data_IF_343794032454
#
_entry.id   IF_343794032454
#
_cell.length_a   1.000
_cell.length_b   1.000
_cell.length_c   1.000
_cell.angle_alpha   90.00
_cell.angle_beta   90.00
_cell.angle_gamma   90.00
#
_symmetry.space_group_name_H-M   'P 1'
#
loop_
_entity.id
_entity.type
_entity.pdbx_description
1 polymer ?
#
# COMPACT_ATOMS: atom_id res chain seq x y z
N UNK A 1 7.87 14.86 -3.20
CA UNK A 1 8.34 13.04 -4.13
C UNK A 1 7.35 12.43 -4.50
N UNK A 2 6.01 12.34 -4.78
CA UNK A 2 5.08 11.86 -5.37
C UNK A 2 5.21 12.30 -6.89
N UNK A 3 5.60 11.47 -7.26
CA UNK A 3 5.00 11.30 -8.82
C UNK A 3 4.72 9.79 -8.99
N UNK A 4 3.84 8.97 -10.24
CA UNK A 4 3.74 8.06 -10.12
C UNK A 4 4.33 7.44 -11.24
N UNK A 5 5.20 6.65 -10.04
CA UNK A 5 5.95 5.92 -10.88
C UNK A 5 5.95 4.86 -12.00
N UNK A 6 4.67 4.46 -11.91
CA UNK A 6 3.73 3.50 -12.94
C UNK A 6 3.49 4.11 -14.10
N UNK A 7 2.90 5.03 -13.81
CA UNK A 7 2.34 5.94 -15.04
C UNK A 7 3.06 6.62 -16.24
N UNK A 8 3.78 7.38 -15.60
CA UNK A 8 5.07 8.58 -16.20
C UNK A 8 5.69 7.85 -17.55
N UNK A 9 6.32 6.48 -16.89
CA UNK A 9 7.47 5.75 -17.43
C UNK A 9 7.17 5.13 -19.01
N UNK A 10 5.87 5.26 -19.26
CA UNK A 10 4.38 4.42 -20.45
C UNK A 10 4.89 5.42 -21.67
N UNK A 11 4.70 7.09 -21.00
CA UNK A 11 4.07 7.70 -21.94
C UNK A 11 5.21 9.04 -22.33
N UNK A 12 6.53 9.05 -21.55
CA UNK A 12 6.86 10.20 -21.89
C UNK A 12 8.69 9.38 -22.66
N UNK A 13 8.30 8.21 -23.28
CA UNK A 13 9.38 7.30 -23.70
C UNK A 13 9.77 7.84 -24.99
N UNK A 14 9.44 9.12 -25.49
CA UNK A 14 9.81 9.87 -26.86
C UNK A 14 11.46 10.25 -26.59
N UNK A 15 12.49 9.68 -26.13
CA UNK A 15 13.64 10.27 -26.46
C UNK A 15 15.20 10.05 -26.02
N UNK A 16 14.41 9.17 -24.75
CA UNK A 16 15.83 8.63 -23.32
C UNK A 16 15.95 7.41 -23.98
N UNK A 17 17.38 6.93 -24.16
CA UNK A 17 17.06 5.38 -24.02
C UNK A 17 17.14 5.03 -22.24
N UNK A 18 15.87 4.07 -22.33
CA UNK A 18 15.66 3.63 -20.74
C UNK A 18 17.22 2.64 -20.20
N UNK A 19 17.86 3.16 -20.08
CA UNK A 19 18.91 2.66 -18.86
C UNK A 19 18.39 1.19 -18.30
N UNK A 20 18.62 -0.24 -18.55
CA UNK A 20 18.28 -1.00 -18.34
C UNK A 20 18.79 -1.44 -16.87
N UNK A 21 17.87 -1.41 -15.71
CA UNK A 21 17.68 -1.66 -14.08
C UNK A 21 19.34 -2.89 -14.33
N UNK A 22 20.54 -1.75 -13.09
CA UNK A 22 21.36 -2.58 -12.98
C UNK A 22 21.37 -3.58 -11.81
N UNK A 23 20.85 -4.96 -11.38
CA UNK A 23 20.86 -5.45 -10.41
C UNK A 23 22.08 -6.04 -9.74
N UNK A 24 23.25 -6.05 -10.30
CA UNK A 24 24.90 -6.45 -10.21
C UNK A 24 25.85 -5.24 -9.32
N UNK A 25 25.25 -4.33 -10.32
CA UNK A 25 25.78 -2.46 -9.85
C UNK A 25 25.41 -1.59 -9.43
N UNK A 26 24.26 -1.79 -8.82
CA UNK A 26 23.22 -0.84 -8.38
C UNK A 26 23.93 0.77 -8.59
N UNK A 27 23.63 1.39 -9.11
CA UNK A 27 24.27 2.72 -8.72
C UNK A 27 22.95 3.68 -8.43
N UNK A 28 21.62 3.37 -8.51
CA UNK A 28 20.69 4.13 -8.34
C UNK A 28 19.43 3.52 -7.14
N UNK A 29 19.34 4.22 -6.36
CA UNK A 29 17.85 4.02 -5.15
C UNK A 29 16.94 3.24 -6.05
N UNK A 30 16.44 3.01 -7.22
CA UNK A 30 15.61 2.40 -8.09
C UNK A 30 16.54 0.81 -8.18
N UNK A 31 17.40 0.64 -8.80
CA UNK A 31 18.48 -0.50 -8.99
C UNK A 31 17.96 -1.32 -7.61
N UNK A 32 18.87 -0.31 -6.07
CA UNK A 32 18.53 -1.61 -4.98
C UNK A 32 16.91 -2.03 -4.32
N UNK A 33 15.97 -0.96 -4.95
CA UNK A 33 15.04 -1.54 -4.93
C UNK A 33 14.36 -2.80 -5.80
N UNK A 34 14.66 -2.48 -6.68
CA UNK A 34 14.44 -3.98 -7.74
C UNK A 34 15.64 -5.08 -7.91
N UNK A 35 16.60 -4.86 -7.20
CA UNK A 35 17.13 -6.17 -6.47
C UNK A 35 16.70 -6.60 -4.98
N UNK A 36 16.42 -5.59 -4.22
CA UNK A 36 15.49 -6.10 -3.02
C UNK A 36 14.26 -6.94 -3.35
N UNK A 37 13.29 -6.20 -4.67
CA UNK A 37 12.34 -7.02 -4.39
C UNK A 37 12.87 -8.49 -5.80
N UNK A 38 13.52 -8.24 -6.91
CA UNK A 38 13.90 -9.55 -7.28
C UNK A 38 14.42 -10.88 -6.31
N UNK A 39 15.32 -10.39 -5.14
CA UNK A 39 15.86 -11.42 -4.08
C UNK A 39 14.65 -11.78 -3.49
N UNK A 40 13.49 -10.87 -3.00
CA UNK A 40 12.02 -11.63 -2.45
C UNK A 40 11.51 -12.09 -3.24
N UNK A 41 11.33 -12.46 -4.33
CA UNK A 41 10.62 -13.05 -5.54
C UNK A 41 11.09 -14.42 -5.33
N UNK A 42 12.36 -14.47 -5.84
CA UNK A 42 12.64 -15.73 -6.08
C UNK A 42 13.12 -16.71 -4.85
N UNK A 43 13.27 -15.92 -3.25
CA UNK A 43 13.10 -16.11 -2.11
C UNK A 43 11.94 -16.87 -1.75
N UNK A 44 10.62 -16.16 -2.59
CA UNK A 44 9.47 -16.64 -2.14
C UNK A 44 8.42 -16.95 -3.27
N UNK A 45 8.81 -18.25 -4.22
CA UNK A 45 8.41 -18.63 -5.21
C UNK A 45 6.88 -18.77 -4.88
N UNK A 46 5.95 -18.84 -3.52
CA UNK A 46 4.75 -18.99 -3.77
C UNK A 46 3.72 -17.27 -4.02
N UNK A 47 4.44 -16.43 -3.13
CA UNK A 47 4.39 -15.21 -3.11
C UNK A 47 4.74 -14.28 -4.89
N UNK A 48 5.99 -14.47 -4.78
CA UNK A 48 6.69 -13.60 -6.33
C UNK A 48 6.33 -12.50 -5.62
N UNK A 49 7.05 -11.31 -6.75
CA UNK A 49 6.44 -10.00 -6.90
C UNK A 49 5.29 -10.09 -7.29
N UNK A 50 4.78 -8.88 -6.75
CA UNK A 50 2.65 -8.20 -7.14
C UNK A 50 3.52 -7.17 -7.24
N UNK A 51 2.52 -6.01 -8.51
CA UNK A 51 2.55 -4.97 -7.93
C UNK A 51 2.12 -4.35 -7.38
N UNK A 52 2.67 -3.41 -6.77
CA UNK A 52 2.15 -2.83 -5.36
C UNK A 52 3.61 -2.49 -4.43
N UNK A 53 3.82 -3.96 -4.64
CA UNK A 53 5.01 -4.65 -3.17
C UNK A 53 6.30 -3.21 -3.23
N UNK A 54 6.36 -2.61 -4.44
CA UNK A 54 7.29 -1.75 -4.54
C UNK A 54 6.83 -0.35 -3.79
N UNK A 55 5.64 -0.16 -3.46
CA UNK A 55 5.20 0.93 -2.87
C UNK A 55 5.63 0.51 -1.40
N UNK A 56 5.24 -0.86 -0.90
CA UNK A 56 5.41 -1.12 0.73
C UNK A 56 6.87 -0.61 1.45
N UNK A 57 7.91 -1.36 -0.20
CA UNK A 57 9.48 -1.46 -0.15
C UNK A 57 10.12 -0.37 0.23
N UNK A 58 9.77 0.84 -0.46
CA UNK A 58 10.07 2.19 -0.77
C UNK A 58 9.94 2.82 0.67
N UNK A 59 9.12 3.14 1.46
CA UNK A 59 9.27 3.74 2.79
C UNK A 59 10.15 3.24 3.88
N UNK A 60 10.60 1.44 3.73
CA UNK A 60 11.26 1.56 4.33
C UNK A 60 12.72 1.43 3.97
N UNK A 61 13.24 1.36 2.65
CA UNK A 61 14.45 1.48 2.25
C UNK A 61 14.94 2.91 2.14
N UNK A 62 13.70 3.93 2.17
CA UNK A 62 14.44 5.31 2.51
C UNK A 62 14.57 5.88 3.52
N UNK A 63 13.68 4.82 5.04
CA UNK A 63 14.35 4.89 6.37
C UNK A 63 15.60 5.23 6.59
N UNK A 64 16.07 3.42 6.25
CA UNK A 64 17.30 2.89 6.40
C UNK A 64 18.14 3.86 5.66
N UNK A 65 17.76 3.92 4.58
CA UNK A 65 18.70 4.66 3.41
C UNK A 65 19.32 6.09 3.75
N UNK A 66 18.41 6.81 4.99
CA UNK A 66 18.33 8.22 5.63
C UNK A 66 18.92 7.96 6.51
N UNK A 67 19.17 6.93 7.13
CA UNK A 67 19.63 6.73 8.92
C UNK A 67 20.80 6.97 8.94
N UNK A 68 21.30 8.27 9.91
CA UNK A 68 22.42 8.51 9.81
C UNK A 68 23.63 7.94 10.76
N UNK A 69 22.98 6.70 11.15
CA UNK A 69 23.86 5.95 12.14
C UNK A 69 24.27 4.45 11.16
N UNK A 70 23.39 3.95 10.32
CA UNK A 70 23.85 3.08 10.05
C UNK A 70 23.21 2.20 8.55
N UNK A 71 23.06 3.52 7.76
CA UNK A 71 22.64 4.00 6.39
C UNK A 71 24.12 2.65 5.14
N UNK A 72 25.05 2.30 5.85
CA UNK A 72 25.73 1.56 4.93
C UNK A 72 24.83 -0.14 4.77
N UNK A 73 24.28 -0.17 5.62
CA UNK A 73 23.35 -1.69 5.86
C UNK A 73 22.14 -1.51 5.13
N UNK A 74 21.35 -0.33 4.99
CA UNK A 74 20.05 -0.16 3.95
C UNK A 74 19.46 -0.74 3.72
N UNK A 75 20.30 -1.52 2.68
CA UNK A 75 19.89 -2.54 1.68
C UNK A 75 19.00 -3.61 2.51
N UNK A 76 20.58 -4.75 3.34
CA UNK A 76 20.30 -5.46 4.04
C UNK A 76 18.83 -5.43 4.72
N UNK A 77 19.19 -4.59 5.79
CA UNK A 77 17.97 -3.93 7.27
C UNK A 77 16.88 -3.92 6.49
N UNK A 78 16.44 -2.47 5.54
CA UNK A 78 15.19 -2.68 4.47
C UNK A 78 14.80 -4.21 4.33
N UNK A 79 15.82 -4.92 3.42
CA UNK A 79 15.25 -6.36 3.08
C UNK A 79 14.78 -6.62 3.85
N UNK A 80 14.80 -7.22 5.07
CA UNK A 80 14.61 -8.26 6.21
C UNK A 80 13.28 -7.48 6.81
N UNK A 81 13.33 -6.65 7.24
CA UNK A 81 12.07 -5.64 7.54
C UNK A 81 10.77 -5.45 6.53
N UNK A 82 11.10 -5.11 4.99
CA UNK A 82 9.96 -5.55 4.34
C UNK A 82 10.24 -7.31 4.24
N UNK A 83 10.49 -7.94 4.24
CA UNK A 83 10.50 -9.33 4.22
C UNK A 83 8.96 -9.79 5.00
N UNK A 84 9.62 -9.57 6.80
CA UNK A 84 8.54 -9.15 7.52
C UNK A 84 7.43 -8.74 7.51
N UNK A 85 7.48 -7.31 6.78
CA UNK A 85 5.84 -6.71 6.79
C UNK A 85 5.38 -7.93 5.81
N UNK A 86 5.91 -8.47 4.87
CA UNK A 86 5.34 -8.99 3.43
C UNK A 86 5.00 -10.44 4.08
N UNK A 87 5.46 -10.99 5.10
CA UNK A 87 4.92 -12.15 5.94
C UNK A 87 3.65 -12.28 6.78
N UNK A 88 3.03 -10.86 7.13
CA UNK A 88 1.92 -10.39 7.47
C UNK A 88 0.91 -10.20 6.23
N UNK A 89 1.62 -9.59 5.20
CA UNK A 89 0.85 -8.64 4.38
C UNK A 89 0.29 -9.45 3.02
N UNK A 90 1.05 -11.04 2.69
CA UNK A 90 0.78 -11.85 1.62
C UNK A 90 -0.69 -12.19 1.06
N UNK A 91 -1.26 -12.24 2.59
CA UNK A 91 -2.52 -12.88 1.95
C UNK A 91 -3.56 -11.37 1.21
N UNK A 92 -2.86 -10.33 1.49
CA UNK A 92 -3.60 -9.02 0.47
C UNK A 92 -3.64 -9.00 -1.07
N UNK A 93 -1.98 -9.63 -1.34
CA UNK A 93 -1.11 -9.82 -2.44
C UNK A 93 -1.65 -10.81 -3.29
N UNK A 94 -1.74 -12.41 -3.15
CA UNK A 94 -1.83 -13.35 -2.76
C UNK A 94 -3.18 -13.84 -3.87
N UNK A 95 -3.58 -13.56 -4.70
CA UNK A 95 -5.24 -13.69 -5.27
C UNK A 95 -5.76 -15.12 -4.65
N UNK A 96 -4.49 -16.34 -4.64
CA UNK A 96 -5.19 -17.80 -4.30
C UNK A 96 -5.29 -18.11 -2.56
N UNK A 97 -4.98 -16.76 -2.06
CA UNK A 97 -5.84 -16.62 -0.88
C UNK A 97 -6.82 -15.88 -0.31
N UNK A 98 -7.37 -15.17 -1.39
CA UNK A 98 -8.22 -13.83 -1.39
C UNK A 98 -9.41 -14.93 -0.74
N UNK A 99 -9.72 -16.07 -0.65
CA UNK A 99 -11.16 -16.82 0.11
C UNK A 99 -10.67 -16.92 1.16
N UNK A 100 -9.73 -16.22 2.17
CA UNK A 100 -9.43 -16.22 3.57
C UNK A 100 -10.37 -14.72 4.43
N UNK A 101 -10.91 -15.13 5.48
CA UNK A 101 -11.01 -13.46 6.26
C UNK A 101 -9.93 -12.71 6.31
N UNK A 102 -8.88 -13.16 6.50
CA UNK A 102 -7.63 -11.99 6.09
C UNK A 102 -7.28 -11.84 4.82
N UNK A 103 -8.11 -12.48 3.46
CA UNK A 103 -7.78 -11.74 2.40
C UNK A 103 -7.72 -10.55 1.77
N UNK A 104 -8.03 -10.14 0.95
CA UNK A 104 -7.91 -8.97 0.19
C UNK A 104 -10.04 -8.52 0.53
N UNK A 105 -10.55 -9.32 -0.29
CA UNK A 105 -12.13 -9.36 -0.02
C UNK A 105 -12.50 -9.62 1.45
N UNK A 106 -11.66 -10.32 2.43
CA UNK A 106 -12.06 -10.56 3.34
C UNK A 106 -11.52 -8.93 4.14
N UNK A 107 -10.81 -8.33 3.95
CA UNK A 107 -10.28 -6.97 4.87
C UNK A 107 -11.62 -5.95 4.00
N UNK A 108 -11.60 -6.00 3.17
CA UNK A 108 -12.61 -5.03 2.64
C UNK A 108 -14.39 -5.28 3.47
N UNK A 109 -14.82 -6.54 3.29
CA UNK A 109 -15.91 -6.67 4.15
C UNK A 109 -15.59 -6.51 5.30
N UNK A 110 -15.16 -6.68 6.11
CA UNK A 110 -14.28 -5.88 7.45
C UNK A 110 -14.34 -4.24 7.56
N UNK A 111 -13.90 -4.06 6.25
CA UNK A 111 -14.00 -2.39 6.13
C UNK A 111 -15.37 -1.93 5.98
N UNK A 112 -16.51 -2.58 5.37
CA UNK A 112 -17.76 -1.66 4.81
C UNK A 112 -18.46 -2.25 6.19
N UNK A 113 -18.05 -3.64 6.79
CA UNK A 113 -18.99 -3.64 8.40
C UNK A 113 -19.03 -2.11 9.26
N UNK A 114 -17.51 -2.11 9.23
CA UNK A 114 -16.74 -1.49 10.24
C UNK A 114 -17.29 0.23 9.96
N UNK A 115 -17.62 0.84 9.30
CA UNK A 115 -18.18 1.74 8.44
C UNK A 115 -19.41 1.75 8.44
N UNK A 116 -20.33 1.24 8.45
CA UNK A 116 -21.70 0.63 8.41
C UNK A 116 -21.81 0.87 10.19
N UNK A 117 -21.17 0.13 11.07
CA UNK A 117 -20.99 0.41 12.65
C UNK A 117 -21.25 1.91 12.78
N UNK A 118 -19.96 2.41 12.30
CA UNK A 118 -19.60 4.10 12.60
C UNK A 118 -20.36 5.00 11.82
N UNK A 119 -20.62 5.01 10.46
CA UNK A 119 -21.65 5.87 9.89
C UNK A 119 -22.07 5.09 9.01
N UNK A 120 -23.73 4.77 9.64
CA UNK A 120 -24.72 4.09 8.63
C UNK A 120 -25.35 5.10 7.74
N UNK A 121 -25.34 5.94 7.77
CA UNK A 121 -25.56 7.06 6.79
C UNK A 121 -24.68 7.03 5.44
N UNK A 122 -23.49 7.47 5.98
CA UNK A 122 -22.82 7.47 4.75
C UNK A 122 -22.57 5.77 3.99
N UNK A 123 -22.29 5.07 4.97
CA UNK A 123 -22.53 3.30 3.93
C UNK A 123 -23.68 3.22 3.35
N UNK A 124 -24.93 4.02 3.83
CA UNK A 124 -26.21 3.60 2.78
C UNK A 124 -26.22 4.52 2.05
N UNK A 125 -25.55 5.93 1.65
CA UNK A 125 -25.75 6.53 0.63
C UNK A 125 -24.97 5.60 -0.51
N UNK A 126 -23.24 5.43 -0.15
CA UNK A 126 -22.53 4.50 -1.24
C UNK A 126 -22.88 3.36 -1.59
N UNK A 127 -23.81 2.62 -1.16
CA UNK A 127 -24.77 1.35 -1.25
C UNK A 127 -25.69 1.82 -2.53
N UNK A 128 -26.40 2.83 -2.33
CA UNK A 128 -27.38 3.61 -3.11
C UNK A 128 -27.21 3.82 -4.48
N UNK A 129 -25.62 4.42 -4.52
CA UNK A 129 -25.27 5.10 -5.27
C UNK A 129 -24.22 3.55 -6.39
N UNK A 130 -24.61 2.42 -5.59
CA UNK A 130 -24.13 1.38 -6.45
C UNK A 130 -22.25 1.21 -6.42
N UNK A 131 -21.87 2.23 -5.34
CA UNK A 131 -20.29 2.49 -5.29
C UNK A 131 -19.52 1.24 -4.19
N UNK A 132 -18.85 0.10 -4.95
CA UNK A 132 -18.52 -0.96 -4.11
C UNK A 132 -17.28 -0.56 -3.23
N UNK A 133 -17.19 -1.08 -1.81
CA UNK A 133 -15.91 -0.68 -1.45
C UNK A 133 -14.62 -0.84 -1.56
N UNK A 134 -14.30 -2.16 -2.79
CA UNK A 134 -13.29 -2.44 -2.98
C UNK A 134 -12.52 -1.47 -4.04
N UNK A 135 -13.50 -0.17 -4.69
CA UNK A 135 -13.35 0.61 -5.62
C UNK A 135 -12.36 1.82 -4.92
N UNK A 136 -12.38 1.86 -3.95
CA UNK A 136 -11.56 2.93 -3.02
C UNK A 136 -10.77 2.54 -2.12
N UNK A 137 -11.26 1.22 -1.47
CA UNK A 137 -10.22 0.70 -0.17
C UNK A 137 -8.86 -0.20 -0.30
N UNK A 138 -8.71 -0.82 -2.05
CA UNK A 138 -7.69 -1.93 -2.25
C UNK A 138 -6.87 -1.48 -2.03
N UNK A 139 -6.59 -0.28 -2.83
CA UNK A 139 -5.36 0.25 -2.66
C UNK A 139 -4.91 1.16 -0.70
N UNK A 140 -5.55 1.55 -0.25
CA UNK A 140 -5.45 1.65 0.80
C UNK A 140 -4.92 0.52 1.74
N UNK A 141 -5.61 -1.09 1.84
CA UNK A 141 -5.40 -1.67 2.81
C UNK A 141 -4.07 -2.68 2.13
N UNK A 142 -4.16 -2.95 0.61
CA UNK A 142 -2.88 -3.40 0.27
C UNK A 142 -1.46 -2.48 0.43
N UNK A 143 -1.36 -1.06 0.66
CA UNK A 143 -0.55 -0.38 0.37
C UNK A 143 -0.43 0.29 1.54
N UNK A 144 -1.34 0.35 2.87
CA UNK A 144 -0.94 1.10 4.03
C UNK A 144 -0.81 2.32 3.90
N UNK A 145 -2.06 3.11 3.13
CA UNK A 145 -2.12 4.55 3.30
C UNK A 145 -1.01 5.07 2.81
N UNK A 146 0.25 4.29 1.99
CA UNK A 146 1.41 4.80 1.21
C UNK A 146 1.16 5.85 0.27
N UNK A 147 0.44 5.76 -0.55
CA UNK A 147 0.07 6.38 -1.70
C UNK A 147 -1.10 7.62 -1.16
N UNK A 148 -1.83 7.43 -0.11
CA UNK A 148 -2.51 9.02 0.47
C UNK A 148 -1.81 9.46 1.07
N UNK A 149 -0.79 9.34 1.31
CA UNK A 149 0.00 10.60 2.21
C UNK A 149 1.32 10.81 1.72
N UNK A 150 2.24 11.75 2.41
CA UNK A 150 3.77 12.21 1.74
C UNK A 150 3.96 11.31 3.18
N UNK A 151 5.76 11.09 2.06
CA UNK A 151 6.73 10.14 3.22
C UNK A 151 6.95 10.46 4.23
N UNK A 152 6.87 11.24 5.14
CA UNK A 152 6.97 11.73 6.56
C UNK A 152 5.31 11.05 7.63
N UNK A 153 4.29 11.49 6.90
CA UNK A 153 3.10 11.09 7.51
C UNK A 153 2.91 9.22 7.47
N UNK A 154 4.29 9.23 6.09
CA UNK A 154 3.48 7.10 6.13
C UNK A 154 3.92 6.50 7.13
N UNK A 155 5.67 7.43 7.60
CA UNK A 155 6.41 6.37 8.19
C UNK A 155 5.93 6.70 9.53
N UNK A 156 5.11 8.20 9.95
CA UNK A 156 4.52 8.22 11.15
C UNK A 156 3.19 7.35 11.47
N UNK A 157 2.14 7.63 10.45
CA UNK A 157 2.01 6.37 10.52
C UNK A 157 1.38 5.06 10.62
N UNK A 158 3.03 4.55 10.19
CA UNK A 158 3.22 3.13 10.46
C UNK A 158 4.24 3.07 11.29
N UNK A 159 4.60 4.13 11.96
CA UNK A 159 4.95 4.03 13.60
C UNK A 159 3.82 2.67 14.40
N UNK A 160 2.76 3.80 14.37
CA UNK A 160 1.54 3.21 14.64
C UNK A 160 0.83 2.17 13.89
N UNK A 161 0.83 1.93 12.65
CA UNK A 161 0.43 0.54 12.46
C UNK A 161 0.97 -0.62 12.49
N UNK A 162 2.79 -0.69 12.40
CA UNK A 162 3.61 -1.30 12.79
C UNK A 162 3.62 -1.90 14.36
N UNK A 163 3.72 -0.71 15.34
CA UNK A 163 2.78 -1.62 16.91
C UNK A 163 1.79 -1.93 17.07
N UNK A 164 0.87 -1.98 15.80
CA UNK A 164 -0.37 -3.04 16.32
C UNK A 164 -0.31 -4.16 16.36
N UNK A 165 0.12 -5.08 17.30
CA UNK A 165 0.11 -6.54 17.11
C UNK A 165 -1.07 -6.84 16.66
N UNK A 166 -2.31 -6.56 16.84
CA UNK A 166 -3.43 -7.21 16.25
C UNK A 166 -3.71 -7.86 14.67
N UNK A 167 -3.89 -8.66 14.43
CA UNK A 167 -4.16 -9.27 13.12
C UNK A 167 -6.32 -9.41 13.42
N UNK A 168 -6.39 -8.68 11.49
CA UNK A 168 -5.65 -8.30 10.55
C UNK A 168 -5.44 -6.55 10.20
N UNK A 169 -4.26 -5.98 11.51
CA UNK A 169 -4.06 -4.51 11.59
C UNK A 169 -5.66 -4.21 11.91
N UNK A 170 -6.36 -4.17 12.63
CA UNK A 170 -7.79 -3.47 13.29
C UNK A 170 -7.18 -1.81 12.92
N UNK A 171 -6.03 -1.55 13.24
CA UNK A 171 -5.73 -0.11 13.20
C UNK A 171 -5.93 0.77 12.01
N UNK A 172 -6.10 -0.31 11.01
CA UNK A 172 -5.77 0.26 9.73
C UNK A 172 -6.84 0.50 8.99
N UNK A 173 -7.56 -0.39 9.14
CA UNK A 173 -9.02 -0.62 9.41
C UNK A 173 -9.72 0.85 9.83
N UNK A 174 -9.95 1.52 10.84
CA UNK A 174 -10.20 2.17 11.56
C UNK A 174 -9.65 3.39 11.29
N UNK A 175 -8.82 3.92 10.45
CA UNK A 175 -7.81 4.88 9.81
C UNK A 175 -8.63 5.24 8.27
N UNK A 176 -9.11 3.59 7.43
CA UNK A 176 -9.58 3.91 6.53
C UNK A 176 -11.21 4.25 6.64
N UNK A 177 -11.58 4.30 7.39
CA UNK A 177 -12.90 4.31 8.23
C UNK A 177 -12.70 5.57 8.05
N UNK A 178 -11.93 6.23 8.87
CA UNK A 178 -11.89 7.69 9.52
C UNK A 178 -11.79 8.66 8.28
N UNK A 179 -10.60 8.37 6.96
CA UNK A 179 -10.57 8.79 5.82
C UNK A 179 -12.32 9.30 5.21
N UNK A 180 -12.79 7.98 4.80
CA UNK A 180 -14.17 8.22 4.38
C UNK A 180 -15.16 8.95 5.64
N UNK A 181 -15.29 8.97 6.47
CA UNK A 181 -15.98 9.96 7.37
C UNK A 181 -15.65 11.29 7.78
N UNK A 182 -14.15 11.99 6.84
CA UNK A 182 -13.63 13.28 6.86
C UNK A 182 -14.28 13.59 5.90
N UNK A 183 -14.60 12.99 5.04
CA UNK A 183 -14.72 13.89 3.66
C UNK A 183 -16.70 13.31 3.29
N UNK A 184 -17.35 13.03 4.69
CA UNK A 184 -18.62 12.80 5.09
C UNK A 184 -19.53 13.72 4.27
N UNK A 185 -19.45 14.98 4.38
CA UNK A 185 -20.48 15.95 3.49
C UNK A 185 -20.72 16.51 2.63
N UNK A 186 -19.23 15.93 1.52
CA UNK A 186 -19.07 15.35 -0.10
C UNK A 186 -19.87 14.65 -0.32
N UNK A 187 -19.69 13.21 0.63
CA UNK A 187 -20.05 12.14 -0.19
C UNK A 187 -22.32 11.96 0.00
N UNK A 188 -22.72 12.79 1.18
CA UNK A 188 -23.71 12.75 1.29
C UNK A 188 -24.58 13.78 0.31
N UNK A 189 -23.58 14.48 0.11
CA UNK A 189 -23.86 15.49 -0.95
C UNK A 189 -24.13 15.01 -2.57
N UNK A 190 -22.75 14.63 -2.66
CA UNK A 190 -22.81 13.84 -3.92
C UNK A 190 -23.32 13.30 -4.80
N UNK A 191 -23.39 12.88 -5.52
CA UNK A 191 -23.75 11.49 -7.00
C UNK A 191 -22.66 11.08 -6.96
N UNK A 192 -22.81 9.97 -7.74
CA UNK A 192 -21.96 9.03 -8.41
C UNK A 192 -20.28 9.25 -8.80
N UNK A 193 -20.83 10.31 -9.40
CA UNK A 193 -19.44 10.63 -10.07
C UNK A 193 -18.23 11.67 -9.61
N UNK A 194 -19.54 12.21 -8.24
CA UNK A 194 -18.55 12.59 -7.46
C UNK A 194 -18.09 12.32 -6.21
N UNK A 195 -18.81 11.21 -5.41
CA UNK A 195 -17.88 10.21 -4.87
C UNK A 195 -16.79 9.72 -5.36
N UNK A 196 -16.63 9.25 -6.48
CA UNK A 196 -15.49 8.67 -7.33
C UNK A 196 -14.33 9.65 -8.03
N UNK A 197 -14.76 10.83 -7.63
CA UNK A 197 -13.45 11.70 -7.73
C UNK A 197 -12.63 12.01 -6.84
#
# INVERSE_FOLDING_TARGET
>A
FAQPVAGAAAAEAEGRDMESVDLFNPTLHYDILARMLSVYAKHNPGVRYVQGMNELCAPIYYLFARDPLHHRAAEADAFFCFSLLMADMRDAFVKTMDNSDNGLMGRVDQFSELLKEKDSEVWSQLEALRIPPVFYTVRWLTLMLSQELEMPDVLRVWDALLSDSAQPLPLLQYLCVAMVILIREALLAGGFTDCMR
#
